data_IF_807487805524
#
_entry.id   IF_807487805524
#
_cell.length_a   1.000
_cell.length_b   1.000
_cell.length_c   1.000
_cell.angle_alpha   90.00
_cell.angle_beta   90.00
_cell.angle_gamma   90.00
#
_symmetry.space_group_name_H-M   'P 1'
#
loop_
_entity.id
_entity.type
_entity.pdbx_description
1 polymer ?
#
# COMPACT_ATOMS: atom_id res chain seq x y z
N UNK A 1 -3.95 9.41 63.57
CA UNK A 1 -3.00 8.42 62.80
C UNK A 1 -4.10 8.60 61.45
N UNK A 2 -3.70 9.03 60.50
CA UNK A 2 -4.55 9.01 59.46
C UNK A 2 -4.00 7.78 58.77
N UNK A 3 -5.34 7.24 58.07
CA UNK A 3 -5.28 6.15 57.36
C UNK A 3 -4.88 6.83 55.77
N UNK A 4 -3.33 6.19 55.33
CA UNK A 4 -3.12 6.38 54.36
C UNK A 4 -3.97 4.58 53.52
N UNK A 5 -4.88 5.07 52.64
CA UNK A 5 -5.45 4.81 51.11
C UNK A 5 -4.23 4.48 50.46
N UNK A 6 -3.56 2.89 50.54
CA UNK A 6 -2.58 2.47 48.80
C UNK A 6 -3.68 3.17 48.07
N UNK A 7 -2.56 4.29 47.46
CA UNK A 7 -2.79 4.79 46.18
C UNK A 7 -2.29 3.56 45.17
N UNK A 8 -3.91 3.18 44.65
CA UNK A 8 -3.38 2.78 43.22
C UNK A 8 -2.80 3.70 41.93
N UNK A 9 -1.59 3.23 41.97
CA UNK A 9 -0.84 4.70 41.20
C UNK A 9 -0.58 3.48 40.11
N UNK A 10 -1.74 3.91 39.22
CA UNK A 10 -1.51 3.05 37.41
C UNK A 10 -0.23 3.59 37.23
N UNK A 11 0.95 2.44 37.38
CA UNK A 11 1.96 2.93 36.80
C UNK A 11 2.21 2.51 35.01
N UNK A 12 2.03 3.96 34.31
CA UNK A 12 2.76 3.98 33.30
C UNK A 12 4.09 3.94 32.56
N UNK A 13 4.52 2.88 32.00
CA UNK A 13 5.71 2.14 31.82
C UNK A 13 5.77 1.43 30.22
N UNK A 14 7.41 2.08 29.95
CA UNK A 14 7.09 1.37 28.60
C UNK A 14 8.65 1.27 28.34
N UNK A 15 9.33 -0.07 27.93
CA UNK A 15 10.64 -0.03 27.73
C UNK A 15 10.71 -0.94 26.52
N UNK A 16 11.53 -0.16 25.40
CA UNK A 16 11.92 -1.13 24.11
C UNK A 16 13.54 -0.93 24.13
N UNK A 17 13.90 -2.35 23.71
CA UNK A 17 15.41 -2.55 23.48
C UNK A 17 15.03 -2.95 21.57
N UNK A 18 16.25 -2.61 21.27
CA UNK A 18 16.41 -3.27 20.30
C UNK A 18 17.97 -4.08 19.53
N UNK A 19 18.26 -4.83 19.23
CA UNK A 19 19.50 -4.76 18.25
C UNK A 19 19.63 -5.39 17.08
N UNK A 20 20.32 -4.65 15.56
CA UNK A 20 20.48 -4.65 15.00
C UNK A 20 22.08 -4.83 14.55
N UNK A 21 22.45 -5.77 13.26
CA UNK A 21 23.37 -6.55 12.94
C UNK A 21 23.07 -6.19 11.39
N UNK A 22 24.32 -5.48 10.79
CA UNK A 22 24.64 -5.71 8.98
C UNK A 22 25.41 -5.60 8.66
N UNK A 23 25.74 -7.00 8.17
CA UNK A 23 26.73 -7.71 8.13
C UNK A 23 27.42 -7.21 6.50
N UNK A 24 29.09 -6.72 6.81
CA UNK A 24 29.64 -6.43 5.39
C UNK A 24 30.56 -7.44 4.78
N UNK A 25 30.71 -7.84 3.75
CA UNK A 25 30.49 -6.71 2.55
C UNK A 25 28.42 -7.22 2.23
N UNK A 26 28.09 -8.66 2.41
CA UNK A 26 27.12 -9.42 2.17
C UNK A 26 25.49 -8.81 2.39
N UNK A 27 25.71 -7.55 2.91
CA UNK A 27 24.42 -6.67 3.89
C UNK A 27 23.20 -7.22 4.64
N UNK A 28 23.35 -8.56 5.09
CA UNK A 28 22.27 -9.05 5.60
C UNK A 28 22.13 -8.20 6.91
N UNK A 29 20.84 -8.26 6.63
CA UNK A 29 20.40 -7.26 8.04
C UNK A 29 19.72 -8.55 9.11
N UNK A 30 20.06 -8.53 10.56
CA UNK A 30 19.68 -9.21 11.43
C UNK A 30 18.80 -8.01 12.55
N UNK A 31 17.60 -8.11 12.89
CA UNK A 31 16.79 -7.65 14.01
C UNK A 31 16.47 -8.03 15.26
N UNK A 32 16.68 -7.91 16.22
CA UNK A 32 15.66 -8.43 17.30
C UNK A 32 15.10 -7.25 17.98
N UNK A 33 14.11 -6.84 18.19
CA UNK A 33 13.44 -6.02 19.15
C UNK A 33 12.45 -6.45 20.67
N UNK A 34 12.76 -6.05 21.46
CA UNK A 34 11.49 -6.92 22.96
C UNK A 34 11.22 -5.63 22.95
N UNK A 35 10.06 -5.47 23.43
CA UNK A 35 9.14 -4.75 24.03
C UNK A 35 8.25 -4.92 25.56
N UNK A 36 8.50 -3.91 26.57
CA UNK A 36 6.94 -4.17 27.49
C UNK A 36 6.72 -3.00 27.62
N UNK A 37 5.07 -2.80 27.93
CA UNK A 37 4.24 -2.25 28.27
C UNK A 37 3.47 -2.60 29.11
N UNK A 38 3.53 -1.79 30.73
CA UNK A 38 2.78 -1.79 31.41
C UNK A 38 1.42 -0.54 31.64
N UNK A 39 0.46 -0.43 31.37
CA UNK A 39 -0.51 0.08 31.54
C UNK A 39 -1.69 -0.47 32.64
N UNK A 40 -2.58 -0.67 31.84
CA UNK A 40 -4.00 -1.83 32.45
C UNK A 40 -3.61 -3.02 32.18
N UNK A 41 -2.94 -3.76 31.46
CA UNK A 41 -2.61 -5.07 31.35
C UNK A 41 -1.04 -4.78 30.90
N UNK A 42 -0.20 -5.94 31.74
CA UNK A 42 1.16 -6.35 30.82
C UNK A 42 1.29 -6.59 29.40
N UNK A 43 1.87 -6.37 28.59
CA UNK A 43 1.95 -6.61 27.30
C UNK A 43 3.40 -6.41 26.99
N UNK A 44 3.76 -7.68 26.74
CA UNK A 44 5.30 -7.88 26.01
C UNK A 44 5.12 -8.35 24.54
N UNK A 45 6.38 -8.31 23.65
CA UNK A 45 6.25 -8.14 22.56
C UNK A 45 7.41 -8.99 22.29
N UNK A 46 7.97 -9.51 21.35
CA UNK A 46 9.43 -9.92 20.42
C UNK A 46 9.02 -10.03 19.23
N UNK A 47 9.88 -9.31 18.24
CA UNK A 47 9.96 -9.25 16.55
C UNK A 47 11.34 -9.54 16.49
N UNK A 48 11.37 -10.63 15.65
CA UNK A 48 12.52 -11.17 14.92
C UNK A 48 12.87 -10.77 13.56
N UNK A 49 13.47 -10.62 12.52
CA UNK A 49 13.42 -10.02 11.51
C UNK A 49 14.99 -10.72 10.66
N UNK A 50 14.95 -11.35 9.85
CA UNK A 50 16.21 -11.39 8.81
C UNK A 50 15.83 -11.55 7.47
N UNK A 51 17.00 -10.06 6.27
CA UNK A 51 17.07 -9.58 5.70
C UNK A 51 18.32 -10.12 4.74
N UNK A 52 18.21 -10.83 3.59
CA UNK A 52 19.47 -10.87 2.86
C UNK A 52 18.99 -10.27 1.21
N UNK A 53 19.76 -9.13 1.27
CA UNK A 53 19.46 -8.56 -0.05
C UNK A 53 20.85 -9.45 -1.26
N UNK A 54 20.17 -9.72 -2.05
CA UNK A 54 20.92 -10.13 -2.92
C UNK A 54 20.78 -9.50 -4.46
N UNK A 55 21.92 -8.97 -4.90
CA UNK A 55 22.53 -8.29 -5.85
C UNK A 55 22.78 -9.63 -7.50
N UNK A 56 22.16 -9.25 -8.59
CA UNK A 56 22.61 -9.90 -9.67
C UNK A 56 22.84 -8.79 -10.83
N UNK A 57 24.31 -9.05 -11.35
CA UNK A 57 24.38 -8.21 -12.29
C UNK A 57 24.38 -6.81 -12.00
N UNK A 58 25.49 -6.46 -11.47
CA UNK A 58 25.35 -4.74 -10.44
C UNK A 58 25.62 -4.06 -11.35
N UNK A 59 26.67 -4.06 -12.27
CA UNK A 59 27.06 -3.55 -13.05
C UNK A 59 26.55 -3.07 -14.58
N UNK A 60 25.64 -3.69 -14.73
CA UNK A 60 24.93 -4.03 -15.75
C UNK A 60 23.22 -3.11 -15.89
N UNK A 61 23.22 -2.80 -16.94
CA UNK A 61 21.40 -1.99 -17.18
C UNK A 61 20.19 -3.21 -16.95
N UNK A 62 20.54 -4.07 -16.76
CA UNK A 62 19.85 -5.29 -15.87
C UNK A 62 19.73 -5.44 -14.86
N UNK A 63 20.43 -4.43 -13.75
CA UNK A 63 20.60 -5.10 -12.12
C UNK A 63 19.07 -5.37 -11.45
N UNK A 64 19.38 -6.72 -10.85
CA UNK A 64 18.52 -7.39 -10.54
C UNK A 64 18.35 -7.75 -9.09
N UNK A 65 17.77 -7.19 -7.89
CA UNK A 65 18.06 -7.61 -6.71
C UNK A 65 16.97 -8.15 -6.32
N UNK A 66 17.12 -9.22 -5.35
CA UNK A 66 16.46 -10.20 -4.64
C UNK A 66 16.04 -10.05 -3.01
N UNK A 67 15.54 -9.69 -2.36
CA UNK A 67 15.68 -9.61 -0.82
C UNK A 67 14.45 -10.39 -0.30
N UNK A 68 14.51 -11.72 0.18
CA UNK A 68 14.11 -12.81 0.90
C UNK A 68 14.15 -11.88 2.45
N UNK A 69 12.85 -11.77 2.96
CA UNK A 69 12.86 -11.59 4.63
C UNK A 69 12.02 -12.71 5.20
N UNK A 70 12.55 -12.77 6.45
CA UNK A 70 12.03 -13.60 7.13
C UNK A 70 11.98 -12.64 8.87
N UNK A 71 10.36 -12.60 8.87
CA UNK A 71 10.16 -12.41 10.22
C UNK A 71 9.18 -13.08 11.49
N UNK A 72 9.51 -13.23 12.80
CA UNK A 72 8.66 -13.58 13.70
C UNK A 72 8.12 -12.66 14.62
N UNK A 73 6.97 -12.27 15.04
CA UNK A 73 6.32 -11.73 16.33
C UNK A 73 5.44 -12.06 16.88
N UNK A 74 6.16 -12.11 17.98
CA UNK A 74 5.28 -12.69 19.96
C UNK A 74 4.74 -11.23 20.29
N UNK A 75 3.31 -11.80 20.83
CA UNK A 75 2.72 -10.46 21.49
C UNK A 75 2.10 -11.41 22.47
N UNK A 76 2.30 -11.04 24.14
CA UNK A 76 1.80 -11.85 24.73
C UNK A 76 1.18 -10.99 26.12
N UNK A 77 -0.11 -11.07 26.20
CA UNK A 77 -0.72 -9.64 27.17
C UNK A 77 -1.59 -10.64 28.67
N UNK A 78 -0.72 -10.24 29.89
CA UNK A 78 -1.63 -11.02 30.99
C UNK A 78 -1.89 -9.92 32.14
N UNK A 79 -3.40 -10.37 32.30
CA UNK A 79 -3.90 -9.73 33.23
C UNK A 79 -2.74 -9.65 34.68
N UNK A 80 -2.15 -10.71 34.68
CA UNK A 80 -1.49 -11.03 36.23
C UNK A 80 -0.01 -10.06 36.46
N UNK A 81 -0.62 -8.38 36.34
CA UNK A 81 0.34 -7.62 37.60
C UNK A 81 0.31 -6.17 37.45
N UNK A 82 -0.12 -5.89 38.57
CA UNK A 82 -0.87 -4.26 38.56
C UNK A 82 0.09 -3.53 39.18
N UNK A 83 0.92 -4.20 40.36
CA UNK A 83 1.52 -3.62 41.58
C UNK A 83 3.17 -4.47 41.51
N UNK A 84 3.45 -4.90 40.18
CA UNK A 84 5.17 -5.32 40.13
C UNK A 84 6.07 -4.45 40.04
N UNK A 85 7.47 -4.73 40.63
CA UNK A 85 8.65 -3.50 40.62
C UNK A 85 8.98 -4.18 38.99
N UNK A 86 9.78 -2.88 38.57
CA UNK A 86 10.02 -3.01 36.92
C UNK A 86 10.95 -3.85 36.72
N UNK A 87 12.16 -4.10 37.57
CA UNK A 87 12.45 -5.33 37.91
C UNK A 87 12.29 -6.62 37.61
N UNK A 88 10.89 -6.56 38.35
CA UNK A 88 10.08 -8.40 38.20
C UNK A 88 9.40 -8.38 36.67
N UNK A 89 9.32 -7.06 35.94
CA UNK A 89 8.53 -7.19 34.60
C UNK A 89 9.35 -7.47 33.62
N UNK A 90 10.70 -6.69 33.88
CA UNK A 90 11.99 -7.28 33.40
C UNK A 90 12.08 -8.81 33.39
N UNK A 91 12.20 -9.29 34.66
CA UNK A 91 12.52 -10.69 34.58
C UNK A 91 11.26 -11.64 33.90
N UNK A 92 9.97 -11.38 34.38
CA UNK A 92 8.77 -11.64 33.61
C UNK A 92 9.26 -11.59 32.21
N UNK A 93 9.14 -10.75 31.36
CA UNK A 93 9.55 -10.35 29.99
C UNK A 93 10.91 -11.33 29.46
N UNK A 94 12.14 -11.86 30.13
CA UNK A 94 12.74 -12.56 29.96
C UNK A 94 12.41 -14.20 30.05
N UNK A 95 11.63 -14.42 31.15
CA UNK A 95 11.01 -15.61 31.68
C UNK A 95 9.88 -15.94 30.24
N UNK A 96 9.33 -15.02 29.80
CA UNK A 96 7.67 -15.03 28.99
C UNK A 96 8.26 -15.37 27.23
N UNK A 97 9.57 -15.18 27.15
CA UNK A 97 10.74 -15.61 25.83
C UNK A 97 11.21 -16.48 25.78
N UNK A 98 11.70 -16.55 27.01
CA UNK A 98 12.61 -18.10 27.01
C UNK A 98 11.39 -19.46 27.13
N UNK A 99 10.52 -19.07 27.83
CA UNK A 99 9.35 -20.10 27.86
C UNK A 99 8.67 -20.84 26.71
N UNK A 100 8.90 -19.34 26.09
CA UNK A 100 8.18 -19.70 24.28
C UNK A 100 8.68 -19.68 23.17
N UNK A 101 10.16 -21.22 23.91
CA UNK A 101 10.83 -21.95 23.13
C UNK A 101 11.03 -22.17 21.69
N UNK A 102 9.34 -22.18 21.10
CA UNK A 102 9.20 -22.39 19.50
C UNK A 102 9.58 -20.81 18.93
N UNK A 103 9.10 -19.95 19.12
CA UNK A 103 9.97 -18.75 18.96
C UNK A 103 11.57 -18.67 18.10
N UNK A 104 12.57 -19.52 19.51
CA UNK A 104 13.82 -19.72 19.21
C UNK A 104 14.29 -20.79 18.47
N UNK A 105 13.22 -21.64 18.61
CA UNK A 105 13.96 -22.90 17.93
C UNK A 105 12.91 -23.88 16.43
N UNK A 106 12.27 -22.79 16.07
CA UNK A 106 11.21 -23.10 15.11
C UNK A 106 12.18 -23.07 13.93
N UNK A 107 12.00 -24.22 13.19
CA UNK A 107 12.54 -24.30 11.89
C UNK A 107 12.04 -23.14 11.27
N UNK A 108 12.50 -22.22 10.30
CA UNK A 108 12.23 -21.03 9.58
C UNK A 108 11.48 -21.82 8.27
N UNK A 109 10.22 -21.37 8.08
CA UNK A 109 9.23 -21.32 6.77
C UNK A 109 8.63 -22.83 7.17
N UNK A 110 9.17 -23.99 8.02
CA UNK A 110 8.45 -24.98 8.34
C UNK A 110 7.10 -24.78 9.73
N UNK A 111 7.45 -23.62 9.99
CA UNK A 111 6.18 -22.94 11.28
C UNK A 111 4.97 -22.17 10.30
N UNK A 112 5.02 -21.97 9.39
CA UNK A 112 4.13 -21.21 8.48
C UNK A 112 3.24 -22.02 8.26
N UNK A 113 3.98 -23.29 7.85
CA UNK A 113 2.54 -24.43 7.45
C UNK A 113 2.95 -25.93 8.17
N UNK A 114 3.71 -26.12 9.04
CA UNK A 114 3.36 -27.15 10.08
C UNK A 114 2.15 -27.16 11.26
N UNK A 115 1.51 -28.46 11.34
CA UNK A 115 0.08 -28.63 12.15
C UNK A 115 0.66 -28.25 13.41
N UNK A 116 1.34 -28.64 14.33
CA UNK A 116 2.05 -28.78 15.44
C UNK A 116 2.35 -27.41 16.33
N UNK A 117 2.87 -26.39 15.04
CA UNK A 117 2.50 -25.20 15.69
C UNK A 117 1.72 -24.94 16.74
N UNK A 118 0.17 -25.21 16.01
CA UNK A 118 -0.87 -24.81 17.11
C UNK A 118 -1.21 -25.23 18.02
N UNK A 119 -1.05 -26.71 17.89
CA UNK A 119 -0.74 -27.15 19.47
C UNK A 119 0.36 -26.65 20.40
N UNK A 120 1.34 -26.47 20.10
CA UNK A 120 2.54 -25.97 21.10
C UNK A 120 1.99 -24.46 21.32
N UNK A 121 1.74 -23.78 20.35
CA UNK A 121 1.00 -22.54 20.68
C UNK A 121 0.28 -22.45 21.94
N UNK A 122 -0.60 -23.18 21.81
CA UNK A 122 -1.81 -23.03 22.37
C UNK A 122 -1.46 -24.22 24.00
N UNK A 123 -0.13 -24.94 24.42
CA UNK A 123 0.30 -25.16 25.35
C UNK A 123 1.01 -24.21 26.19
N UNK A 124 1.53 -23.47 25.55
CA UNK A 124 2.84 -22.23 25.83
C UNK A 124 2.01 -20.77 26.15
N UNK A 125 1.06 -20.74 25.46
CA UNK A 125 0.23 -19.42 25.78
C UNK A 125 -1.18 -19.72 26.54
N UNK A 126 -1.29 -20.96 27.48
CA UNK A 126 -2.24 -21.14 28.45
C UNK A 126 -2.88 -20.18 29.71
N UNK A 127 -1.46 -19.41 29.65
CA UNK A 127 -1.68 -18.56 30.88
C UNK A 127 -2.11 -17.01 30.77
N UNK A 128 -1.80 -17.09 29.12
CA UNK A 128 -1.73 -15.40 28.77
C UNK A 128 -3.35 -15.23 28.77
N UNK A 129 -4.44 -14.14 28.81
CA UNK A 129 -5.80 -13.84 28.15
C UNK A 129 -5.67 -13.00 26.87
N UNK A 130 -4.52 -12.90 26.61
CA UNK A 130 -4.25 -12.86 25.03
C UNK A 130 -3.11 -13.21 24.43
N UNK A 131 -2.79 -13.80 23.53
CA UNK A 131 -1.59 -13.91 22.53
C UNK A 131 -1.44 -13.93 21.41
N UNK A 132 -0.49 -13.86 20.30
CA UNK A 132 -0.19 -13.59 19.25
C UNK A 132 0.74 -13.79 18.45
N UNK A 133 1.12 -15.05 17.59
CA UNK A 133 2.26 -15.30 17.17
C UNK A 133 1.88 -15.35 15.81
N UNK A 134 2.89 -14.47 14.94
CA UNK A 134 2.86 -14.16 13.60
C UNK A 134 4.31 -14.52 12.83
N UNK A 135 4.76 -15.59 12.55
CA UNK A 135 5.75 -16.06 11.35
C UNK A 135 5.26 -15.74 10.20
N UNK A 136 6.28 -14.98 9.28
CA UNK A 136 5.93 -14.41 8.02
C UNK A 136 7.06 -14.21 7.02
N UNK A 137 7.08 -14.88 5.74
CA UNK A 137 7.99 -14.39 5.17
C UNK A 137 7.87 -13.29 3.51
N UNK A 138 8.78 -12.63 3.08
CA UNK A 138 8.51 -11.79 2.14
C UNK A 138 9.45 -12.44 1.08
N UNK A 139 9.44 -12.54 -0.56
CA UNK A 139 10.96 -11.76 -1.47
C UNK A 139 10.09 -10.66 -2.02
N UNK A 140 11.40 -10.04 -1.97
CA UNK A 140 11.03 -8.77 -2.88
C UNK A 140 11.94 -8.80 -4.03
N UNK A 141 11.47 -8.89 -4.79
CA UNK A 141 12.72 -8.63 -6.57
C UNK A 141 12.06 -7.45 -6.96
N UNK A 142 13.15 -6.56 -7.48
CA UNK A 142 13.65 -5.45 -8.25
C UNK A 142 14.20 -5.31 -9.04
N UNK A 143 14.26 -5.00 -10.27
CA UNK A 143 15.35 -4.93 -11.67
C UNK A 143 14.88 -3.14 -12.45
N UNK A 144 15.91 -2.77 -13.18
CA UNK A 144 15.93 -1.44 -13.82
C UNK A 144 14.90 -1.78 -15.07
N UNK A 145 14.22 -1.13 -15.53
CA UNK A 145 13.21 -1.17 -16.40
C UNK A 145 13.75 0.49 -17.61
N UNK A 146 12.97 0.40 -18.66
CA UNK A 146 13.31 1.05 -20.09
C UNK A 146 12.66 0.77 -20.79
N UNK A 147 13.72 1.26 -21.88
CA UNK A 147 12.58 1.24 -23.64
C UNK A 147 13.21 -0.79 -24.04
N UNK A 148 12.77 -1.73 -23.27
CA UNK A 148 12.75 -2.89 -23.86
C UNK A 148 11.25 -3.45 -23.83
N UNK A 149 10.89 -4.49 -24.91
CA UNK A 149 9.54 -5.02 -24.99
C UNK A 149 9.62 -5.88 -23.93
N UNK A 150 10.37 -6.56 -23.54
CA UNK A 150 10.35 -6.74 -22.35
C UNK A 150 9.93 -6.52 -20.97
N UNK A 151 10.01 -5.12 -20.91
CA UNK A 151 9.57 -4.41 -19.77
C UNK A 151 8.05 -4.04 -19.81
N UNK A 152 7.38 -3.86 -20.61
CA UNK A 152 5.72 -4.20 -20.91
C UNK A 152 5.76 -5.53 -20.20
N UNK A 153 5.95 -6.29 -19.84
CA UNK A 153 5.52 -7.77 -19.16
C UNK A 153 6.27 -7.73 -17.99
N UNK A 154 7.57 -8.06 -18.23
CA UNK A 154 8.51 -8.76 -17.42
C UNK A 154 8.26 -7.35 -15.99
N UNK A 155 8.26 -7.54 -14.69
CA UNK A 155 7.75 -7.14 -13.67
C UNK A 155 9.21 -6.37 -13.13
N UNK A 156 9.12 -4.89 -13.41
CA UNK A 156 10.13 -4.01 -12.57
C UNK A 156 10.15 -4.54 -10.90
N UNK A 157 9.24 -4.91 -10.48
CA UNK A 157 8.51 -5.40 -9.18
C UNK A 157 7.97 -6.52 -9.18
N UNK A 158 8.38 -7.57 -8.25
CA UNK A 158 7.49 -8.44 -7.69
C UNK A 158 7.69 -8.66 -6.38
N UNK A 159 6.52 -8.27 -5.73
CA UNK A 159 6.81 -8.95 -4.11
C UNK A 159 5.65 -10.33 -3.67
N UNK A 160 6.14 -11.58 -3.09
CA UNK A 160 5.50 -12.45 -2.78
C UNK A 160 5.50 -12.61 -0.91
N UNK A 161 4.61 -12.08 -0.52
CA UNK A 161 4.17 -12.46 1.46
C UNK A 161 3.61 -13.46 1.61
N UNK A 162 3.77 -14.22 2.98
CA UNK A 162 3.16 -15.23 2.91
C UNK A 162 3.34 -15.27 4.85
N UNK A 163 1.95 -15.23 5.30
CA UNK A 163 2.04 -14.78 6.86
C UNK A 163 0.98 -16.02 7.49
N UNK A 164 1.32 -16.50 8.68
CA UNK A 164 0.20 -17.25 9.18
C UNK A 164 0.48 -16.60 10.68
N UNK A 165 -0.65 -16.37 10.95
CA UNK A 165 -1.69 -15.61 12.26
C UNK A 165 -2.04 -16.68 13.40
N UNK A 166 -1.56 -16.60 14.78
CA UNK A 166 -1.53 -17.71 15.77
C UNK A 166 -2.54 -17.00 16.52
N UNK A 167 -3.75 -16.32 17.01
CA UNK A 167 -4.04 -15.14 17.73
C UNK A 167 -4.88 -16.50 19.25
N UNK A 168 -4.41 -16.04 20.04
CA UNK A 168 -5.39 -16.41 21.61
C UNK A 168 -6.07 -15.72 22.22
N UNK A 169 -7.57 -15.32 22.25
CA UNK A 169 -8.05 -14.96 22.70
C UNK A 169 -9.48 -15.59 24.19
N UNK A 170 -8.75 -14.87 25.53
CA UNK A 170 -8.79 -16.33 26.39
C UNK A 170 -8.85 -17.75 26.37
N UNK A 171 -9.49 -18.54 25.85
CA UNK A 171 -9.86 -20.06 25.45
C UNK A 171 -9.59 -20.40 23.47
N UNK A 172 -9.81 -19.34 23.02
CA UNK A 172 -10.12 -19.46 22.10
C UNK A 172 -8.62 -19.20 20.99
N UNK A 173 -8.68 -19.97 20.23
CA UNK A 173 -7.22 -20.44 18.99
C UNK A 173 -8.12 -19.80 17.86
N UNK A 174 -7.56 -18.86 17.32
CA UNK A 174 -8.00 -18.69 15.56
C UNK A 174 -6.35 -18.99 15.31
N UNK A 175 -6.53 -19.76 14.55
CA UNK A 175 -5.31 -19.81 13.26
C UNK A 175 -5.76 -19.61 11.72
N UNK A 176 -5.02 -18.49 11.43
CA UNK A 176 -4.95 -17.99 9.81
C UNK A 176 -3.92 -17.68 8.80
N UNK A 177 -3.98 -17.79 8.07
CA UNK A 177 -2.89 -17.06 7.27
C UNK A 177 -3.28 -16.15 6.29
N UNK A 178 -2.19 -15.29 5.83
CA UNK A 178 -2.38 -14.35 4.65
C UNK A 178 -1.30 -14.54 3.50
N UNK A 179 -1.58 -14.26 2.60
CA UNK A 179 -0.80 -14.52 1.19
C UNK A 179 -0.94 -13.56 0.45
N UNK A 180 0.07 -12.75 -0.11
CA UNK A 180 -0.07 -11.30 -0.82
C UNK A 180 1.09 -11.49 -1.85
N UNK A 181 0.59 -11.41 -3.62
CA UNK A 181 1.52 -10.95 -4.21
C UNK A 181 1.01 -9.75 -4.79
N UNK A 182 2.05 -8.53 -4.79
CA UNK A 182 2.30 -7.38 -5.44
C UNK A 182 2.95 -7.71 -6.84
N UNK A 183 2.36 -7.25 -8.17
CA UNK A 183 3.26 -7.14 -9.50
C UNK A 183 2.96 -6.03 -9.79
N UNK A 184 4.33 -5.53 -10.54
CA UNK A 184 4.41 -4.14 -11.63
C UNK A 184 5.36 -4.34 -12.60
N UNK A 185 4.98 -4.14 -13.62
CA UNK A 185 5.87 -4.06 -14.68
C UNK A 185 5.75 -2.77 -15.43
N UNK A 186 6.46 -2.02 -16.14
CA UNK A 186 6.72 -0.73 -16.46
C UNK A 186 7.53 -0.67 -17.67
N UNK A 187 7.27 -0.06 -18.82
CA UNK A 187 8.18 -0.07 -19.81
C UNK A 187 7.79 1.51 -20.09
N UNK A 188 9.21 2.39 -20.60
CA UNK A 188 8.97 3.86 -20.92
C UNK A 188 9.74 3.86 -22.49
N UNK A 189 9.62 4.92 -23.13
CA UNK A 189 9.61 5.22 -24.13
C UNK A 189 9.94 4.21 -25.53
N UNK A 190 9.01 3.17 -25.89
CA UNK A 190 9.23 2.29 -26.31
C UNK A 190 8.34 2.40 -28.02
N UNK A 191 7.65 2.87 -28.25
CA UNK A 191 7.05 3.65 -29.74
C UNK A 191 7.01 4.36 -30.25
N UNK A 192 7.08 5.91 -29.56
CA UNK A 192 6.94 6.89 -29.97
C UNK A 192 8.23 7.53 -30.89
N UNK A 193 8.10 8.80 -31.34
CA UNK A 193 9.56 9.46 -32.36
C UNK A 193 10.63 9.06 -31.68
N UNK A 194 10.83 9.35 -29.98
CA UNK A 194 12.36 9.15 -29.56
C UNK A 194 11.71 7.78 -28.81
N UNK A 195 11.44 7.08 -29.62
CA UNK A 195 11.36 5.55 -28.60
C UNK A 195 12.47 4.35 -29.16
N UNK A 196 12.92 3.44 -28.42
CA UNK A 196 13.55 2.33 -29.05
C UNK A 196 13.38 1.98 -30.09
N UNK A 197 11.86 1.58 -30.42
CA UNK A 197 11.24 1.11 -31.53
C UNK A 197 10.21 1.97 -32.25
N UNK A 198 10.09 3.03 -32.85
CA UNK A 198 9.59 4.05 -33.07
C UNK A 198 8.45 3.64 -34.40
N UNK A 199 7.46 2.81 -33.88
CA UNK A 199 6.19 2.54 -34.73
C UNK A 199 5.23 4.02 -35.24
N UNK A 200 5.09 5.46 -34.03
CA UNK A 200 4.47 5.94 -34.39
C UNK A 200 5.09 7.18 -33.88
N UNK A 201 4.92 8.26 -35.25
CA UNK A 201 5.41 9.55 -35.25
C UNK A 201 4.88 10.82 -34.67
N UNK A 202 3.36 10.44 -34.39
CA UNK A 202 2.51 11.26 -33.81
C UNK A 202 2.61 12.11 -32.41
N UNK A 203 3.35 11.40 -31.72
CA UNK A 203 3.93 11.57 -30.11
C UNK A 203 5.12 11.20 -29.88
N UNK A 204 5.82 12.11 -29.32
CA UNK A 204 7.35 11.85 -28.84
C UNK A 204 7.75 10.98 -27.86
N UNK A 205 7.30 10.53 -26.53
CA UNK A 205 7.70 9.70 -26.00
C UNK A 205 6.43 8.52 -25.27
N UNK A 206 6.54 7.33 -24.60
CA UNK A 206 5.27 7.12 -24.14
C UNK A 206 5.81 5.98 -22.59
N UNK A 207 4.67 5.85 -21.75
CA UNK A 207 5.57 4.98 -20.79
C UNK A 207 4.27 4.28 -20.56
N UNK A 208 4.65 2.86 -20.05
CA UNK A 208 3.24 2.24 -20.09
C UNK A 208 3.97 1.45 -18.42
N UNK A 209 2.70 0.93 -18.02
CA UNK A 209 2.75 0.59 -16.56
C UNK A 209 1.22 -0.50 -16.11
N UNK A 210 1.74 -1.74 -15.72
CA UNK A 210 0.81 -2.41 -15.65
C UNK A 210 0.89 -2.84 -13.81
N UNK A 211 0.24 -2.89 -13.12
CA UNK A 211 0.24 -3.19 -11.90
C UNK A 211 -0.82 -4.39 -11.67
N UNK A 212 -0.60 -5.18 -10.53
CA UNK A 212 -1.52 -6.62 -10.18
C UNK A 212 -1.27 -6.64 -8.49
N UNK A 213 -1.88 -6.68 -7.94
CA UNK A 213 -1.94 -6.65 -6.20
C UNK A 213 -3.39 -7.97 -5.60
N UNK A 214 -2.27 -8.55 -5.16
CA UNK A 214 -3.43 -9.56 -4.58
C UNK A 214 -3.10 -10.27 -3.11
N UNK A 215 -4.29 -9.60 -2.47
CA UNK A 215 -4.13 -10.02 -1.01
C UNK A 215 -5.38 -11.42 -0.84
N UNK A 216 -5.33 -12.11 -0.17
CA UNK A 216 -6.14 -13.66 0.55
C UNK A 216 -5.52 -13.93 1.94
N UNK A 217 -6.88 -14.06 2.60
CA UNK A 217 -7.04 -14.68 3.57
C UNK A 217 -7.14 -16.12 3.76
N UNK A 218 -6.78 -16.44 4.37
CA UNK A 218 -7.24 -18.48 4.42
C UNK A 218 -7.78 -18.67 5.77
N UNK A 219 -9.06 -19.37 6.49
CA UNK A 219 -9.02 -20.22 7.57
C UNK A 219 -7.37 -20.92 8.14
N UNK A 220 -7.85 -21.83 9.45
CA UNK A 220 -6.52 -23.14 9.58
C UNK A 220 -7.00 -24.05 8.67
N UNK A 221 -8.27 -24.36 7.96
CA UNK A 221 -8.22 -25.19 7.00
C UNK A 221 -8.33 -25.04 5.62
N UNK A 222 -6.90 -23.70 5.27
CA UNK A 222 -7.18 -23.27 3.99
C UNK A 222 -7.84 -22.86 3.29
N UNK A 223 -9.57 -22.72 3.64
CA UNK A 223 -10.81 -22.17 2.97
C UNK A 223 -10.35 -20.40 3.13
N UNK A 224 -10.73 -20.15 1.65
CA UNK A 224 -10.06 -18.80 1.54
C UNK A 224 -11.48 -18.04 2.50
N UNK A 225 -11.04 -17.42 3.55
CA UNK A 225 -12.20 -16.64 3.86
C UNK A 225 -12.26 -15.01 3.45
N UNK A 226 -11.36 -14.14 3.45
CA UNK A 226 -11.14 -12.97 2.46
C UNK A 226 -10.41 -12.75 1.26
N UNK A 227 -10.38 -12.18 0.12
CA UNK A 227 -10.05 -11.93 -1.02
C UNK A 227 -9.49 -10.29 -1.22
N UNK A 228 -8.61 -9.69 -1.92
CA UNK A 228 -9.10 -8.48 -2.95
C UNK A 228 -7.75 -8.36 -3.42
N UNK A 229 -8.08 -8.52 -5.15
CA UNK A 229 -7.58 -8.30 -6.39
C UNK A 229 -8.06 -7.12 -6.83
N UNK A 230 -6.69 -6.50 -6.90
CA UNK A 230 -6.58 -5.34 -7.98
C UNK A 230 -5.70 -5.20 -9.00
N UNK A 231 -6.07 -4.75 -10.51
CA UNK A 231 -5.33 -4.59 -11.79
C UNK A 231 -5.45 -3.54 -12.06
N UNK A 232 -3.90 -3.13 -11.87
CA UNK A 232 -4.08 -1.66 -13.48
C UNK A 232 -3.35 -1.62 -14.04
N UNK A 233 -3.81 -0.49 -15.02
CA UNK A 233 -3.14 -0.67 -16.76
C UNK A 233 -3.38 1.06 -16.79
N UNK A 234 -1.92 1.69 -17.30
CA UNK A 234 -1.91 2.55 -17.53
C UNK A 234 -0.79 2.94 -18.95
N UNK A 235 -1.35 3.67 -19.47
CA UNK A 235 -0.51 4.58 -20.86
C UNK A 235 -0.24 5.33 -20.82
N UNK A 236 0.79 6.30 -21.21
CA UNK A 236 1.22 7.93 -21.27
C UNK A 236 1.75 8.09 -22.41
N UNK A 237 0.95 9.01 -23.24
CA UNK A 237 1.54 9.48 -24.29
C UNK A 237 2.17 11.28 -24.39
N UNK A 238 3.48 11.82 -24.83
CA UNK A 238 4.50 12.69 -24.76
C UNK A 238 4.64 13.12 -25.51
N UNK A 239 3.66 14.75 -25.43
CA UNK A 239 4.20 15.26 -26.81
C UNK A 239 5.65 16.66 -26.87
N UNK A 240 6.69 16.89 -27.38
CA UNK A 240 7.32 18.23 -26.83
C UNK A 240 6.63 19.29 -25.91
N UNK A 241 5.72 19.52 -25.59
CA UNK A 241 4.62 20.82 -25.06
C UNK A 241 4.70 20.75 -23.84
N UNK A 242 4.84 19.44 -23.10
CA UNK A 242 4.17 18.92 -21.76
C UNK A 242 2.53 18.20 -22.22
N UNK A 243 2.34 18.24 -23.35
CA UNK A 243 0.91 17.82 -23.77
C UNK A 243 1.18 16.53 -23.04
N UNK A 244 0.32 15.68 -22.76
CA UNK A 244 -0.02 14.59 -22.29
C UNK A 244 -1.33 13.79 -22.44
N UNK A 245 -1.18 12.33 -22.91
CA UNK A 245 -2.34 11.81 -22.83
C UNK A 245 -2.32 10.52 -22.00
N UNK A 246 -3.41 10.68 -20.93
CA UNK A 246 -2.83 9.60 -20.10
C UNK A 246 -4.48 8.78 -20.41
N UNK A 247 -4.46 7.11 -20.19
CA UNK A 247 -5.23 6.01 -20.24
C UNK A 247 -4.68 5.38 -18.80
N UNK A 248 -6.23 4.88 -18.08
CA UNK A 248 -6.11 4.20 -16.78
C UNK A 248 -6.92 3.43 -16.94
N UNK A 249 -7.09 1.88 -16.78
CA UNK A 249 -8.17 1.26 -16.26
C UNK A 249 -7.31 0.53 -15.00
N UNK A 250 -8.58 0.63 -14.13
CA UNK A 250 -8.39 0.20 -12.87
C UNK A 250 -9.41 -0.91 -12.54
N UNK A 251 -9.56 -2.27 -12.32
CA UNK A 251 -10.58 -3.79 -12.10
C UNK A 251 -9.96 -4.08 -10.67
N UNK A 252 -10.90 -3.80 -9.68
CA UNK A 252 -10.78 -4.56 -8.36
C UNK A 252 -12.72 -5.41 -8.03
N UNK A 253 -11.50 -6.39 -7.34
CA UNK A 253 -12.46 -7.37 -6.97
C UNK A 253 -11.95 -7.85 -5.52
N UNK A 254 -13.50 -7.37 -4.73
CA UNK A 254 -12.97 -8.38 -2.70
C UNK A 254 -13.85 -8.84 -2.62
N UNK A 255 -13.79 -9.80 -1.71
CA UNK A 255 -14.85 -10.18 -1.02
C UNK A 255 -14.24 -9.95 0.46
N UNK A 256 -15.07 -9.39 1.22
CA UNK A 256 -14.62 -9.12 2.94
C UNK A 256 -16.15 -9.64 3.40
N UNK A 257 -17.31 -9.45 3.13
CA UNK A 257 -18.61 -9.68 3.95
C UNK A 257 -19.48 -9.81 2.40
N UNK A 258 -19.62 -9.41 1.67
CA UNK A 258 -19.57 -10.02 0.27
C UNK A 258 -19.10 -9.36 -0.85
N UNK A 259 -18.95 -10.09 -1.51
CA UNK A 259 -18.38 -9.97 -2.80
C UNK A 259 -18.85 -8.36 -3.89
N UNK A 260 -17.20 -7.49 -3.52
CA UNK A 260 -17.06 -6.48 -4.48
C UNK A 260 -16.67 -6.17 -5.88
N UNK A 261 -17.52 -5.31 -6.27
CA UNK A 261 -16.72 -5.36 -7.84
C UNK A 261 -16.75 -4.14 -8.22
N UNK A 262 -15.38 -3.44 -8.71
CA UNK A 262 -15.51 -2.09 -9.14
C UNK A 262 -14.76 -2.18 -10.36
N UNK A 263 -14.59 -1.47 -11.64
CA UNK A 263 -14.47 -1.84 -13.05
C UNK A 263 -14.10 0.45 -13.26
N UNK A 264 -13.28 0.56 -13.40
CA UNK A 264 -13.12 2.17 -13.69
C UNK A 264 -11.99 2.17 -15.08
N UNK A 265 -12.39 2.83 -15.76
CA UNK A 265 -11.72 3.28 -16.89
C UNK A 265 -11.56 5.14 -17.03
N UNK A 266 -10.15 5.93 -17.23
CA UNK A 266 -10.32 6.92 -16.99
C UNK A 266 -8.99 7.51 -18.31
N UNK A 267 -9.72 8.32 -19.15
CA UNK A 267 -9.00 9.27 -20.43
C UNK A 267 -8.71 10.68 -19.24
N UNK A 268 -7.34 11.04 -19.58
CA UNK A 268 -7.09 12.59 -19.45
C UNK A 268 -5.99 13.05 -20.59
N UNK A 269 -6.50 14.00 -20.66
CA UNK A 269 -5.45 14.80 -22.40
C UNK A 269 -5.50 16.21 -21.73
N UNK A 270 -3.99 16.33 -21.67
CA UNK A 270 -3.80 17.74 -21.21
C UNK A 270 -2.83 18.45 -22.30
N UNK A 271 -3.32 19.76 -22.52
CA UNK A 271 -2.83 20.13 -23.61
C UNK A 271 -2.37 21.76 -23.32
N UNK A 272 -1.51 22.18 -23.78
CA UNK A 272 -0.98 23.58 -23.52
C UNK A 272 -1.25 24.58 -24.42
N UNK A 273 -1.44 26.20 -24.01
CA UNK A 273 -1.89 26.91 -25.32
C UNK A 273 -0.27 27.95 -24.75
N UNK A 274 0.45 28.17 -25.77
CA UNK A 274 2.05 28.57 -25.04
C UNK A 274 2.54 30.11 -25.84
N UNK A 275 1.43 31.20 -25.78
CA UNK A 275 2.27 32.52 -26.58
C UNK A 275 3.53 32.41 -26.50
N UNK A 276 4.17 33.13 -27.92
CA UNK A 276 5.60 33.20 -27.28
C UNK A 276 6.20 34.30 -26.22
N UNK A 277 5.28 35.10 -26.12
CA UNK A 277 5.63 36.35 -25.27
C UNK A 277 5.05 36.00 -23.75
N UNK A 278 4.14 35.21 -23.70
CA UNK A 278 3.21 35.10 -22.58
C UNK A 278 1.43 35.91 -23.22
N UNK A 279 1.00 35.66 -22.35
CA UNK A 279 -0.93 35.86 -22.49
C UNK A 279 -0.49 37.24 -22.47
N UNK A 280 -1.53 37.69 -23.36
CA UNK A 280 -2.07 39.75 -23.08
C UNK A 280 -3.02 39.52 -22.59
N UNK A 281 -3.13 39.70 -20.80
CA UNK A 281 -4.64 40.28 -20.35
C UNK A 281 -4.11 41.92 -20.15
N UNK A 282 -5.64 42.37 -20.95
CA UNK A 282 -5.57 43.71 -20.42
C UNK A 282 -5.70 44.07 -18.53
N UNK A 283 -4.93 45.27 -18.11
CA UNK A 283 -4.67 45.42 -16.74
C UNK A 283 -3.89 44.69 -15.68
N UNK A 284 -3.09 43.40 -16.68
CA UNK A 284 -2.32 42.60 -15.66
C UNK A 284 -0.40 42.96 -16.26
N UNK A 285 0.07 43.28 -15.13
CA UNK A 285 1.61 44.40 -16.06
C UNK A 285 2.44 42.88 -16.74
N UNK A 286 2.93 43.35 -17.09
CA UNK A 286 3.81 42.33 -18.40
C UNK A 286 4.65 41.29 -18.07
N UNK A 287 5.16 41.97 -16.63
CA UNK A 287 6.47 41.30 -16.17
C UNK A 287 5.90 39.92 -15.60
N UNK A 288 4.36 39.91 -14.88
CA UNK A 288 3.74 38.99 -14.43
C UNK A 288 3.78 38.12 -15.43
N UNK A 289 2.91 38.13 -16.90
CA UNK A 289 2.70 37.52 -17.94
C UNK A 289 3.92 36.99 -18.28
N UNK A 290 5.12 37.15 -18.28
CA UNK A 290 5.73 36.38 -18.87
C UNK A 290 6.02 35.28 -19.08
N UNK A 291 5.94 34.49 -19.64
CA UNK A 291 6.06 32.78 -19.91
C UNK A 291 4.85 32.22 -19.75
N UNK A 292 3.99 32.94 -19.28
CA UNK A 292 2.37 32.53 -19.04
C UNK A 292 1.89 31.89 -19.74
N UNK A 293 0.96 31.10 -20.01
CA UNK A 293 0.39 29.82 -20.74
C UNK A 293 -1.03 29.60 -20.14
N UNK A 294 -1.82 28.88 -21.38
CA UNK A 294 -3.40 28.27 -21.13
C UNK A 294 -2.77 26.78 -20.47
N UNK A 295 -3.12 25.73 -19.41
CA UNK A 295 -3.62 24.50 -19.40
C UNK A 295 -4.63 23.79 -19.71
N UNK A 296 -5.11 23.36 -20.31
CA UNK A 296 -6.14 22.46 -20.44
C UNK A 296 -6.04 21.46 -20.12
N UNK A 297 -7.12 20.94 -19.06
CA UNK A 297 -7.24 19.05 -18.93
C UNK A 297 -8.53 19.02 -19.42
N UNK A 298 -8.94 18.22 -20.39
CA UNK A 298 -9.65 17.11 -20.29
C UNK A 298 -10.08 15.81 -19.84
N UNK A 299 -10.90 15.41 -19.30
CA UNK A 299 -10.80 14.08 -18.46
C UNK A 299 -12.48 13.36 -18.78
N UNK A 300 -12.41 11.75 -18.93
CA UNK A 300 -13.65 11.20 -19.45
C UNK A 300 -13.45 9.73 -18.23
N UNK A 301 -14.01 10.19 -17.63
CA UNK A 301 -14.12 9.00 -16.70
C UNK A 301 -15.36 7.43 -16.76
N UNK A 302 -15.63 6.32 -17.18
CA UNK A 302 -16.35 5.39 -16.88
C UNK A 302 -16.23 4.45 -15.42
N UNK A 303 -17.08 4.52 -14.72
CA UNK A 303 -16.94 3.28 -14.00
C UNK A 303 -18.18 2.42 -13.59
N UNK A 304 -18.08 1.05 -12.93
CA UNK A 304 -19.19 0.08 -12.85
C UNK A 304 -18.56 -0.62 -11.00
N UNK A 305 -19.55 -0.14 -10.41
CA UNK A 305 -19.68 -1.04 -9.20
C UNK A 305 -21.28 -1.32 -9.03
N UNK A 306 -21.07 -2.63 -7.43
CA UNK A 306 -22.23 -4.06 -7.35
C UNK A 306 -23.28 -2.47 -7.74
N UNK A 307 -23.56 -1.25 -6.67
CA UNK A 307 -24.66 -0.58 -6.58
C UNK A 307 -24.94 0.54 -7.43
N UNK A 308 -23.83 1.13 -8.10
CA UNK A 308 -23.26 2.15 -9.33
C UNK A 308 -22.70 1.65 -10.99
N UNK A 309 -23.83 0.42 -11.26
CA UNK A 309 -23.40 -0.77 -12.66
C UNK A 309 -23.14 0.47 -13.64
N UNK A 310 -23.65 1.80 -13.70
CA UNK A 310 -22.59 2.62 -14.36
C UNK A 310 -22.74 4.06 -13.74
N UNK A 311 -21.51 4.98 -14.19
CA UNK A 311 -21.01 5.94 -13.86
C UNK A 311 -20.06 6.48 -14.48
N UNK A 312 -20.49 7.52 -15.04
CA UNK A 312 -19.84 8.27 -16.48
C UNK A 312 -19.64 10.21 -16.40
N UNK A 313 -18.39 10.12 -16.21
CA UNK A 313 -17.75 11.63 -16.26
C UNK A 313 -17.24 12.09 -17.05
N UNK A 314 -17.83 13.45 -17.62
CA UNK A 314 -17.03 14.21 -18.41
C UNK A 314 -16.60 15.89 -17.55
N UNK A 315 -15.33 15.78 -17.80
CA UNK A 315 -14.76 17.48 -17.00
C UNK A 315 -13.80 18.07 -17.90
N UNK A 316 -13.77 19.41 -17.64
CA UNK A 316 -12.63 20.04 -18.33
C UNK A 316 -12.41 21.07 -17.54
N UNK A 317 -10.71 21.12 -17.13
CA UNK A 317 -9.98 22.19 -16.60
C UNK A 317 -9.34 23.24 -17.30
N UNK A 318 -9.49 24.62 -17.24
CA UNK A 318 -8.91 25.70 -17.93
C UNK A 318 -8.09 26.34 -16.66
N UNK A 319 -6.32 25.95 -17.15
CA UNK A 319 -5.84 27.35 -15.95
C UNK A 319 -5.16 27.84 -16.64
N UNK A 320 -4.96 29.33 -16.31
CA UNK A 320 -4.13 30.21 -16.55
C UNK A 320 -3.08 30.16 -15.64
N UNK A 321 -1.76 29.97 -16.15
CA UNK A 321 -0.53 29.84 -15.05
C UNK A 321 0.19 30.41 -15.52
N UNK A 322 0.61 31.18 -14.45
CA UNK A 322 1.54 31.89 -14.22
C UNK A 322 2.99 31.64 -13.11
N UNK A 323 3.90 31.57 -14.18
CA UNK A 323 5.45 30.74 -13.70
C UNK A 323 5.57 31.07 -12.11
N UNK A 324 5.88 32.01 -11.92
CA UNK A 324 6.60 33.00 -10.73
C UNK A 324 5.54 33.08 -9.72
N UNK A 325 4.04 33.79 -10.09
CA UNK A 325 3.07 34.46 -9.89
C UNK A 325 1.65 33.30 -9.45
N UNK A 326 1.34 32.71 -9.35
CA UNK A 326 0.78 31.09 -9.23
C UNK A 326 -0.57 31.03 -11.05
N UNK A 327 -1.38 31.00 -10.10
CA UNK A 327 -2.37 30.35 -11.13
C UNK A 327 -4.09 30.79 -11.21
N UNK A 328 -5.17 30.86 -12.09
CA UNK A 328 -6.31 31.18 -12.48
C UNK A 328 -7.11 29.91 -12.95
N UNK A 329 -7.41 29.37 -12.14
CA UNK A 329 -8.64 27.54 -12.38
C UNK A 329 -9.76 27.66 -12.88
N UNK A 330 -10.76 27.60 -13.58
CA UNK A 330 -11.98 27.28 -13.63
C UNK A 330 -12.21 25.69 -13.83
N UNK A 331 -12.87 25.33 -13.56
CA UNK A 331 -13.05 23.19 -13.55
C UNK A 331 -14.73 23.46 -14.02
N UNK A 332 -15.10 22.83 -14.71
CA UNK A 332 -16.85 22.34 -15.03
C UNK A 332 -16.53 20.80 -15.04
N UNK A 333 -17.57 20.18 -14.99
CA UNK A 333 -17.59 18.37 -14.66
C UNK A 333 -19.06 18.50 -14.67
N UNK A 334 -19.51 17.14 -15.39
CA UNK A 334 -21.06 16.83 -15.52
C UNK A 334 -21.30 15.45 -15.32
N UNK A 335 -22.16 14.69 -14.67
CA UNK A 335 -21.75 13.10 -14.17
C UNK A 335 -22.98 12.32 -14.87
N UNK A 336 -23.22 11.40 -15.09
CA UNK A 336 -23.98 10.29 -14.78
C UNK A 336 -23.55 9.17 -14.10
N UNK A 337 -25.16 9.05 -13.43
CA UNK A 337 -24.70 7.76 -12.25
C UNK A 337 -26.18 6.92 -12.48
N UNK A 338 -26.12 5.72 -12.62
CA UNK A 338 -26.90 4.77 -12.46
C UNK A 338 -27.03 3.80 -11.39
N UNK A 339 -27.94 3.96 -10.40
CA UNK A 339 -27.98 3.42 -8.68
C UNK A 339 -28.87 2.33 -9.31
N UNK A 340 -29.22 1.11 -8.27
CA UNK A 340 -30.06 0.31 -8.57
C UNK A 340 -29.47 -0.16 -6.80
N UNK A 341 -30.97 0.01 -6.19
CA UNK A 341 -31.01 -0.60 -5.01
C UNK A 341 -31.63 -1.72 -4.91
N UNK A 342 -30.76 -2.72 -3.95
CA UNK A 342 -31.73 -4.50 -3.50
C UNK A 342 -31.43 -5.22 -4.93
N UNK A 343 -31.86 -6.53 -4.23
CA UNK A 343 -32.12 -7.74 -4.90
C UNK A 343 -32.78 -8.12 -5.43
N UNK A 344 -33.17 -8.82 -7.01
CA UNK A 344 -34.21 -9.30 -7.64
C UNK A 344 -34.92 -7.98 -8.53
N UNK A 345 -36.35 -8.80 -8.92
CA UNK A 345 -37.14 -8.10 -9.39
C UNK A 345 -37.58 -6.51 -9.17
N UNK A 346 -37.78 -6.43 -7.83
CA UNK A 346 -38.43 -5.72 -7.05
C UNK A 346 -37.38 -4.45 -6.72
N UNK A 347 -35.72 -4.23 -7.44
CA UNK A 347 -35.21 -3.36 -6.79
C UNK A 347 -35.49 -1.78 -7.10
N UNK A 348 -35.29 -0.63 -6.28
CA UNK A 348 -35.32 0.47 -7.05
C UNK A 348 -34.38 0.90 -7.49
N UNK A 349 -34.27 1.80 -8.79
CA UNK A 349 -33.66 2.23 -9.64
C UNK A 349 -33.75 3.49 -9.76
N UNK A 350 -32.90 3.84 -9.64
CA UNK A 350 -32.29 5.78 -9.77
C UNK A 350 -31.72 6.56 -10.57
N UNK A 351 -31.69 7.09 -11.48
CA UNK A 351 -30.46 8.22 -12.18
C UNK A 351 -30.06 9.22 -11.44
N UNK A 352 -29.24 9.54 -11.35
CA UNK A 352 -28.65 10.93 -10.68
C UNK A 352 -27.77 11.43 -12.38
N UNK A 353 -27.76 13.22 -11.94
CA UNK A 353 -27.24 14.09 -13.00
C UNK A 353 -26.38 14.74 -11.90
N UNK A 354 -25.11 14.80 -12.42
CA UNK A 354 -24.05 15.50 -10.93
C UNK A 354 -23.52 16.71 -11.94
N UNK A 355 -23.62 17.67 -11.89
CA UNK A 355 -23.04 19.10 -12.32
C UNK A 355 -22.32 19.84 -11.16
N UNK A 356 -20.76 19.77 -11.28
CA UNK A 356 -20.01 20.73 -10.49
C UNK A 356 -18.91 21.88 -11.33
N UNK A 357 -19.18 22.85 -10.87
CA UNK A 357 -18.55 24.18 -11.53
C UNK A 357 -17.57 24.65 -10.19
N UNK A 358 -16.23 25.35 -10.49
CA UNK A 358 -15.54 26.20 -9.50
C UNK A 358 -14.35 26.71 -9.93
N UNK A 359 -14.36 27.43 -9.89
CA UNK A 359 -12.82 28.79 -9.54
C UNK A 359 -12.09 28.75 -8.89
N UNK A 360 -10.92 28.10 -8.95
CA UNK A 360 -9.39 28.42 -8.08
C UNK A 360 -8.43 29.35 -7.98
N UNK A 361 -8.24 30.03 -7.43
CA UNK A 361 -6.88 31.07 -7.32
C UNK A 361 -6.26 30.95 -6.58
N UNK A 362 -4.43 30.85 -7.07
CA UNK A 362 -3.67 30.70 -6.39
C UNK A 362 -2.52 32.15 -6.42
N UNK A 363 -2.39 32.86 -5.10
CA UNK A 363 -1.36 33.79 -5.71
C UNK A 363 0.13 33.25 -4.94
N UNK A 364 1.20 33.50 -5.65
CA UNK A 364 2.28 33.96 -4.77
C UNK A 364 2.78 35.10 -4.60
N UNK A 365 3.71 34.94 -3.41
CA UNK A 365 4.25 36.79 -3.06
C UNK A 365 5.19 36.65 -3.04
#
# INVERSE_FOLDING_TARGET
>A
VPYFSEAETDRLFSLNTGISLDTRPASIKIGAETSTENSDVLRDRLYLSVEVPLKFFPEGGNALSVTPEYTRELKLISGENRNAALIEDIEKLKKDIFLNSYIGTGIPFKEMVGENLKDAFSLLTQNYEQASYTPGFLINLSRNYGSRIIDLIAPSMLAVSFKRELNRDFNEIDDAYTAGLKLRSSALNLFGKLGAYPFFNFYSSDEFGNSLFLDMNFNGDYSVSKYSLSAEQYLTLFWGDNDTLTLRHLLKLANETEIQYSDSTGFSFIWNIKPGKGLDIPYVPEKVMKGSFIKNTETLSGSTENSHPVNVTVGHESSIVLPDYGYIKLNSKVGFDYESMGSGTSGQKAFRILFSAGLEVKVKF
#
